data_IF_308605642124
#
_entry.id   IF_308605642124
#
_cell.length_a   1.000
_cell.length_b   1.000
_cell.length_c   1.000
_cell.angle_alpha   90.00
_cell.angle_beta   90.00
_cell.angle_gamma   90.00
#
_symmetry.space_group_name_H-M   'P 1'
#
loop_
_entity.id
_entity.type
_entity.pdbx_description
1 polymer ?
#
# COMPACT_ATOMS: atom_id res chain seq x y z
N UNK A 1 -20.57 -11.51 8.10
CA UNK A 1 -20.58 -9.83 8.06
C UNK A 1 -19.50 -9.58 9.38
N UNK A 2 -19.57 -10.03 10.18
CA UNK A 2 -18.57 -9.71 11.49
C UNK A 2 -17.03 -10.18 11.56
N UNK A 3 -17.20 -11.74 10.63
CA UNK A 3 -15.84 -11.89 9.70
C UNK A 3 -15.28 -10.97 9.03
N UNK A 4 -15.87 -10.87 8.09
CA UNK A 4 -15.18 -10.14 7.35
C UNK A 4 -14.85 -8.77 7.56
N UNK A 5 -15.63 -8.06 8.49
CA UNK A 5 -15.58 -6.71 9.19
C UNK A 5 -14.05 -6.57 9.66
N UNK A 6 -13.66 -7.80 10.48
CA UNK A 6 -12.80 -7.79 11.66
C UNK A 6 -11.05 -8.36 10.51
N UNK A 7 -11.75 -8.83 9.97
CA UNK A 7 -10.32 -9.68 8.78
C UNK A 7 -10.29 -8.62 7.48
N UNK A 8 -11.37 -7.82 7.10
CA UNK A 8 -10.87 -6.73 6.37
C UNK A 8 -11.02 -5.20 6.96
N UNK A 9 -11.45 -5.20 7.98
CA UNK A 9 -11.32 -3.55 8.85
C UNK A 9 -11.09 -2.61 8.56
N UNK A 10 -9.32 -2.46 7.86
CA UNK A 10 -8.61 -1.69 7.59
C UNK A 10 -8.95 -1.50 6.37
N UNK A 11 -9.19 -2.40 5.39
CA UNK A 11 -9.68 -1.64 4.10
C UNK A 11 -11.26 -1.17 3.99
N UNK A 12 -11.80 -1.59 4.90
CA UNK A 12 -13.49 -1.22 4.98
C UNK A 12 -13.22 0.32 5.46
N UNK A 13 -12.72 0.61 6.23
CA UNK A 13 -12.18 1.83 7.14
C UNK A 13 -11.42 2.37 5.99
N UNK A 14 -10.73 2.51 5.51
CA UNK A 14 -10.29 3.09 4.17
C UNK A 14 -10.91 3.70 3.23
N UNK A 15 -11.78 2.58 2.61
CA UNK A 15 -13.10 3.00 1.51
C UNK A 15 -14.21 3.60 2.19
N UNK A 16 -14.08 3.90 3.55
CA UNK A 16 -15.10 4.60 4.02
C UNK A 16 -14.78 6.18 4.04
N UNK A 17 -13.23 6.26 4.31
CA UNK A 17 -12.59 7.27 4.31
C UNK A 17 -12.56 8.11 2.97
N UNK A 18 -12.12 7.25 2.00
CA UNK A 18 -12.13 7.76 0.67
C UNK A 18 -13.51 8.37 0.34
N UNK A 19 -14.44 7.13 0.32
CA UNK A 19 -16.04 7.68 -0.20
C UNK A 19 -16.72 9.21 0.30
N UNK A 20 -16.51 9.53 1.77
CA UNK A 20 -16.27 10.40 2.48
C UNK A 20 -15.41 12.01 1.78
N UNK A 21 -14.15 11.55 1.68
CA UNK A 21 -13.40 12.71 1.37
C UNK A 21 -13.62 12.89 0.05
N UNK A 22 -14.29 12.00 -1.18
CA UNK A 22 -14.57 12.04 -2.38
C UNK A 22 -15.97 12.93 -2.47
N UNK A 23 -16.94 12.80 -1.75
CA UNK A 23 -17.82 12.98 -1.38
C UNK A 23 -18.04 14.49 -1.27
N UNK A 24 -17.53 15.32 -0.14
CA UNK A 24 -17.12 16.49 0.28
C UNK A 24 -16.39 16.92 -0.80
N UNK A 25 -15.15 16.50 -1.20
CA UNK A 25 -14.49 17.19 -2.91
C UNK A 25 -15.57 17.70 -3.83
N UNK A 26 -16.65 16.35 -4.26
CA UNK A 26 -17.59 16.72 -5.33
C UNK A 26 -18.61 18.17 -4.51
N UNK A 27 -18.99 17.91 -3.23
CA UNK A 27 -20.15 18.87 -2.94
C UNK A 27 -18.94 20.05 -2.88
N UNK A 28 -18.19 20.41 -2.21
CA UNK A 28 -16.98 21.55 -2.84
C UNK A 28 -16.85 21.87 -3.54
N UNK A 29 -16.57 21.48 -4.29
CA UNK A 29 -15.95 22.03 -5.81
C UNK A 29 -17.66 22.33 -6.62
N UNK A 30 -18.67 21.29 -6.42
CA UNK A 30 -20.14 22.13 -7.33
C UNK A 30 -20.06 23.57 -6.50
N UNK A 31 -20.05 23.65 -4.96
CA UNK A 31 -20.66 25.00 -4.46
C UNK A 31 -19.53 25.64 -4.89
N UNK A 32 -18.46 25.97 -5.27
CA UNK A 32 -17.50 26.94 -5.43
C UNK A 32 -17.75 27.08 -7.39
N UNK A 33 -18.06 25.91 -8.16
CA UNK A 33 -18.56 26.21 -9.20
C UNK A 33 -19.94 26.58 -9.50
N UNK A 34 -20.82 26.99 -8.78
CA UNK A 34 -21.78 27.72 -8.64
C UNK A 34 -22.12 29.20 -8.48
N UNK A 35 -21.01 29.30 -7.67
CA UNK A 35 -20.77 30.46 -7.10
C UNK A 35 -20.10 31.20 -8.19
N UNK A 36 -19.12 30.69 -9.13
CA UNK A 36 -18.61 31.08 -10.08
C UNK A 36 -18.93 31.67 -11.64
N UNK A 37 -20.05 30.41 -11.59
CA UNK A 37 -21.37 30.73 -12.58
C UNK A 37 -22.27 31.87 -12.77
N UNK A 38 -22.85 32.03 -11.08
CA UNK A 38 -23.41 33.16 -10.98
C UNK A 38 -22.85 34.53 -11.00
N UNK A 39 -21.34 34.22 -10.47
CA UNK A 39 -20.74 35.96 -10.77
C UNK A 39 -20.86 36.08 -12.15
N UNK A 40 -20.59 35.19 -13.15
CA UNK A 40 -20.31 35.71 -14.64
C UNK A 40 -22.35 35.85 -15.22
N UNK A 41 -22.87 35.63 -14.17
CA UNK A 41 -24.60 35.76 -15.03
C UNK A 41 -24.82 34.38 -15.53
N UNK A 42 -24.12 33.63 -15.22
CA UNK A 42 -24.57 31.94 -15.69
C UNK A 42 -25.10 31.29 -15.14
N UNK A 43 -26.68 30.48 -15.49
CA UNK A 43 -26.64 29.03 -14.78
C UNK A 43 -26.10 28.11 -14.99
N UNK A 44 -25.54 27.51 -13.35
CA UNK A 44 -24.94 26.43 -12.93
C UNK A 44 -25.80 25.30 -13.90
N UNK A 45 -24.87 24.65 -14.81
CA UNK A 45 -25.88 23.65 -15.36
C UNK A 45 -24.49 22.56 -14.66
N UNK A 46 -25.32 20.82 -14.83
CA UNK A 46 -24.51 20.03 -14.07
C UNK A 46 -23.34 18.92 -14.92
N UNK A 47 -24.72 18.94 -16.49
CA UNK A 47 -24.42 18.40 -17.69
C UNK A 47 -23.74 18.89 -18.89
N UNK A 48 -23.42 19.23 -19.95
CA UNK A 48 -22.99 19.93 -20.51
C UNK A 48 -21.60 19.86 -21.17
N UNK A 49 -21.36 20.69 -22.18
CA UNK A 49 -20.18 21.32 -22.77
C UNK A 49 -19.41 21.96 -21.42
N UNK A 50 -19.78 22.80 -20.89
CA UNK A 50 -19.60 23.80 -19.53
C UNK A 50 -19.96 23.18 -18.51
N UNK A 51 -20.50 21.94 -18.59
CA UNK A 51 -21.41 21.62 -17.25
C UNK A 51 -20.23 21.35 -16.20
N UNK A 52 -20.77 21.09 -14.64
CA UNK A 52 -19.29 21.04 -13.80
C UNK A 52 -18.95 19.57 -14.11
N UNK A 53 -19.67 18.35 -14.26
CA UNK A 53 -19.27 16.93 -14.47
C UNK A 53 -17.89 17.05 -14.86
N UNK A 54 -17.31 17.59 -16.68
CA UNK A 54 -16.37 17.90 -16.96
C UNK A 54 -15.29 18.55 -16.07
N UNK A 55 -15.63 19.20 -15.50
CA UNK A 55 -14.78 20.21 -14.58
C UNK A 55 -14.45 18.97 -13.27
N UNK A 56 -15.23 18.30 -13.22
CA UNK A 56 -14.92 17.26 -11.34
C UNK A 56 -14.24 15.97 -11.96
N UNK A 57 -14.83 15.94 -13.24
CA UNK A 57 -14.01 14.24 -13.94
C UNK A 57 -12.21 14.96 -14.40
N UNK A 58 -12.01 15.84 -14.56
CA UNK A 58 -10.51 16.75 -14.90
C UNK A 58 -9.94 16.64 -13.23
N UNK A 59 -10.54 17.17 -12.11
CA UNK A 59 -9.91 17.31 -11.03
C UNK A 59 -9.91 15.89 -10.57
N UNK A 60 -10.59 15.18 -10.66
CA UNK A 60 -10.37 14.02 -9.92
C UNK A 60 -9.31 12.94 -10.87
N UNK A 61 -9.34 13.30 -12.29
CA UNK A 61 -8.55 12.01 -13.02
C UNK A 61 -7.02 12.73 -12.98
N UNK A 62 -6.61 14.35 -13.06
CA UNK A 62 -5.60 14.87 -12.53
C UNK A 62 -4.86 14.43 -11.00
N UNK A 63 -6.05 14.20 -10.22
CA UNK A 63 -5.16 13.92 -9.33
C UNK A 63 -4.86 12.17 -9.29
N UNK A 64 -5.65 11.84 -9.97
CA UNK A 64 -5.48 10.26 -10.09
C UNK A 64 -4.28 9.72 -10.78
N UNK A 65 -3.87 10.59 -12.09
CA UNK A 65 -3.00 10.85 -13.09
C UNK A 65 -1.47 10.85 -12.24
N UNK A 66 -1.95 12.06 -11.18
CA UNK A 66 -0.09 12.60 -10.50
C UNK A 66 0.34 11.15 -9.66
N UNK A 67 -0.66 10.46 -8.84
CA UNK A 67 -0.90 9.53 -7.91
C UNK A 67 -0.04 8.18 -8.70
N UNK A 68 -1.02 7.73 -9.78
CA UNK A 68 -0.61 6.92 -10.97
C UNK A 68 0.92 7.19 -11.28
N UNK A 69 1.36 8.26 -11.79
CA UNK A 69 2.82 8.54 -12.35
C UNK A 69 3.57 8.30 -10.74
N UNK A 70 3.40 9.07 -9.89
CA UNK A 70 4.09 9.03 -8.74
C UNK A 70 4.48 6.81 -8.15
N UNK A 71 3.48 6.77 -8.43
CA UNK A 71 3.52 4.73 -7.82
C UNK A 71 4.54 4.65 -8.61
N UNK A 72 4.48 4.59 -10.34
CA UNK A 72 4.79 3.86 -11.29
C UNK A 72 6.49 4.38 -11.25
N UNK A 73 6.34 5.57 -11.37
CA UNK A 73 8.00 6.39 -11.01
C UNK A 73 8.59 5.75 -9.85
N UNK A 74 7.96 5.27 -8.53
CA UNK A 74 8.50 4.74 -7.38
C UNK A 74 8.44 3.42 -7.67
N UNK A 75 8.03 2.45 -8.61
CA UNK A 75 8.08 1.33 -9.11
C UNK A 75 9.15 0.79 -9.88
N UNK A 76 9.36 1.72 -10.53
CA UNK A 76 10.20 1.78 -11.71
C UNK A 76 12.02 2.00 -11.45
N UNK A 77 12.26 3.43 -10.27
CA UNK A 77 12.83 3.77 -9.76
C UNK A 77 13.29 3.08 -9.09
N UNK A 78 13.09 1.83 -7.95
CA UNK A 78 13.20 1.15 -6.76
C UNK A 78 13.38 -0.06 -7.32
N UNK A 79 12.77 -0.49 -8.94
CA UNK A 79 13.24 -1.53 -10.13
C UNK A 79 14.45 -1.58 -10.45
N UNK A 80 15.39 0.01 -10.44
CA UNK A 80 16.67 0.19 -11.26
C UNK A 80 17.87 0.62 -10.21
N UNK A 81 17.42 1.10 -8.88
CA UNK A 81 18.39 2.06 -8.29
C UNK A 81 17.82 1.52 -6.96
N UNK A 82 18.85 0.34 -6.89
CA UNK A 82 19.34 -0.65 -5.60
C UNK A 82 20.05 0.79 -4.81
N UNK A 83 19.53 0.93 -3.43
CA UNK A 83 19.61 1.64 -2.79
C UNK A 83 20.71 0.76 -1.43
N UNK A 84 21.72 0.46 -1.52
CA UNK A 84 22.88 0.12 -0.82
C UNK A 84 22.73 0.55 1.20
N UNK A 85 21.92 -1.04 1.76
CA UNK A 85 22.02 -1.41 2.83
C UNK A 85 20.59 -0.57 3.07
N UNK A 86 19.39 -0.58 2.43
CA UNK A 86 17.98 -0.59 2.22
C UNK A 86 17.44 -1.75 2.91
N UNK A 87 16.72 -1.99 3.94
CA UNK A 87 15.84 -3.24 4.23
C UNK A 87 14.72 -3.38 3.46
N UNK A 88 14.36 -2.92 2.25
CA UNK A 88 13.53 -3.50 1.24
C UNK A 88 14.62 -3.77 0.01
N UNK A 89 15.52 -3.91 0.23
CA UNK A 89 16.50 -4.46 -1.05
C UNK A 89 16.60 -5.84 -0.97
N UNK A 90 17.18 -6.28 -2.25
CA UNK A 90 17.60 -7.82 -2.49
C UNK A 90 18.67 -8.12 -1.85
N UNK A 91 19.67 -6.81 -1.37
CA UNK A 91 20.68 -7.24 -0.91
C UNK A 91 20.38 -7.94 0.35
N UNK A 92 19.03 -7.54 1.39
CA UNK A 92 18.95 -7.75 2.98
C UNK A 92 18.26 -9.15 2.51
N UNK A 93 17.44 -9.59 1.63
CA UNK A 93 16.89 -10.47 1.30
C UNK A 93 17.55 -11.93 1.32
N UNK A 94 19.09 -11.91 0.24
CA UNK A 94 20.11 -13.05 0.37
C UNK A 94 20.56 -13.09 1.69
N UNK A 95 20.84 -11.65 2.07
CA UNK A 95 21.54 -11.83 3.70
C UNK A 95 20.51 -12.99 4.96
N UNK A 96 19.43 -12.60 4.92
CA UNK A 96 18.58 -13.13 5.39
C UNK A 96 18.24 -14.35 4.97
N UNK A 97 18.24 -14.48 3.64
CA UNK A 97 18.27 -16.27 3.69
C UNK A 97 19.53 -17.24 4.06
N UNK A 98 20.46 -16.14 4.23
CA UNK A 98 22.01 -16.98 4.45
C UNK A 98 22.27 -17.07 6.12
N UNK A 99 21.65 -16.16 6.89
CA UNK A 99 21.22 -16.15 8.25
C UNK A 99 20.55 -16.95 8.78
N UNK A 100 19.25 -17.56 7.70
CA UNK A 100 18.20 -18.91 8.29
C UNK A 100 19.05 -19.91 7.78
N UNK A 101 20.08 -19.89 6.56
CA UNK A 101 20.60 -21.28 6.43
C UNK A 101 21.51 -21.75 7.74
N UNK A 102 22.63 -20.53 7.72
CA UNK A 102 23.48 -20.87 8.76
C UNK A 102 22.58 -20.82 10.18
N UNK A 103 22.16 -20.51 10.87
CA UNK A 103 20.78 -21.09 12.34
C UNK A 103 20.55 -22.42 11.89
N UNK A 104 19.79 -23.19 10.56
CA UNK A 104 19.07 -24.18 10.38
C UNK A 104 20.58 -25.20 10.83
N UNK A 105 21.76 -24.97 9.78
CA UNK A 105 23.03 -25.97 9.82
C UNK A 105 23.64 -26.33 11.76
N UNK A 106 23.59 -25.19 12.35
CA UNK A 106 23.45 -25.04 13.56
C UNK A 106 22.85 -25.34 14.53
N UNK A 107 21.11 -25.82 14.01
CA UNK A 107 20.73 -26.31 15.10
C UNK A 107 20.65 -28.08 14.38
N UNK A 108 20.75 -28.64 13.26
CA UNK A 108 21.04 -30.09 13.28
C UNK A 108 22.44 -30.07 13.34
N UNK A 109 23.67 -29.86 13.75
CA UNK A 109 24.55 -29.95 14.53
C UNK A 109 24.30 -30.17 15.68
N UNK A 110 23.36 -29.45 16.50
CA UNK A 110 23.48 -29.31 17.77
C UNK A 110 22.12 -30.61 18.20
N UNK A 111 21.12 -30.60 16.97
CA UNK A 111 20.23 -31.82 17.81
C UNK A 111 21.03 -33.25 17.39
N UNK A 112 22.34 -33.79 16.82
CA UNK A 112 22.99 -34.53 16.42
C UNK A 112 23.80 -35.04 17.67
N UNK A 113 24.65 -33.96 18.53
CA UNK A 113 24.99 -33.60 19.82
C UNK A 113 24.34 -34.19 20.61
N UNK A 114 23.03 -33.93 20.51
CA UNK A 114 22.28 -34.65 21.86
C UNK A 114 21.79 -35.59 21.73
N UNK A 115 21.37 -36.39 20.57
CA UNK A 115 21.20 -37.73 20.48
C UNK A 115 22.60 -38.26 20.80
N UNK A 116 23.57 -38.27 20.16
CA UNK A 116 25.01 -38.69 20.49
C UNK A 116 25.41 -38.90 21.99
N UNK A 117 24.88 -37.97 23.06
CA UNK A 117 24.81 -37.59 24.10
C UNK A 117 24.28 -38.65 25.22
N UNK A 118 22.76 -38.57 24.24
CA UNK A 118 21.22 -39.46 25.23
C UNK A 118 22.30 -40.91 25.08
N UNK A 119 22.40 -41.18 23.79
CA UNK A 119 23.16 -42.71 23.50
C UNK A 119 24.22 -43.20 24.63
N UNK A 120 25.00 -42.35 24.60
CA UNK A 120 26.36 -42.47 25.28
C UNK A 120 25.50 -42.40 27.04
N UNK A 121 24.89 -41.97 27.08
CA UNK A 121 24.28 -42.06 28.60
C UNK A 121 23.36 -43.07 29.37
N UNK A 122 22.86 -43.37 27.79
CA UNK A 122 22.31 -44.77 28.06
C UNK A 122 22.86 -45.70 27.76
N UNK A 123 23.77 -46.29 27.55
CA UNK A 123 24.94 -46.95 27.09
C UNK A 123 26.06 -47.09 28.37
N UNK A 124 26.00 -46.30 29.41
CA UNK A 124 26.69 -46.36 30.80
C UNK A 124 25.37 -46.66 32.09
N UNK A 125 24.38 -46.86 31.72
CA UNK A 125 23.24 -47.33 32.46
C UNK A 125 22.93 -48.45 32.41
#
# INVERSE_FOLDING_TARGET
MKAFLRDYGLGVALAVLFLVSWLIQSLAGWVEFTAEQASHGETAQLFGSSGYLWRWLEATFENWQSEFLQLFTMVVLTAFLIHRGSSESKDSDDEMMLQLSAIRDQLDLLQKERGERRERKGAKA
#
